data_IF_106610183115
#
_entry.id   IF_106610183115
#
_cell.length_a   1.000
_cell.length_b   1.000
_cell.length_c   1.000
_cell.angle_alpha   90.00
_cell.angle_beta   90.00
_cell.angle_gamma   90.00
#
_symmetry.space_group_name_H-M   'P 1'
#
loop_
_entity.id
_entity.type
_entity.pdbx_description
1 polymer ?
#
# COMPACT_ATOMS: atom_id res chain seq x y z
N UNK A 1 20.55 3.62 12.03
CA UNK A 1 20.04 2.69 10.85
C UNK A 1 19.60 4.52 10.19
N UNK A 2 19.33 4.40 8.86
CA UNK A 2 19.47 5.44 7.75
C UNK A 2 18.30 5.77 7.66
N UNK A 3 17.78 6.98 7.67
CA UNK A 3 16.36 6.99 7.14
C UNK A 3 15.71 6.82 6.05
N UNK A 4 14.70 6.38 5.89
CA UNK A 4 14.27 6.14 4.48
C UNK A 4 13.60 7.51 3.69
N UNK A 5 14.30 7.62 2.65
CA UNK A 5 14.02 8.41 1.73
C UNK A 5 13.04 8.33 0.39
N UNK A 6 12.21 9.20 0.94
CA UNK A 6 10.35 8.60 -0.55
C UNK A 6 10.72 9.80 -1.08
N UNK A 7 10.28 10.29 -2.52
CA UNK A 7 10.10 10.93 -3.62
C UNK A 7 8.57 11.98 -2.83
N UNK A 8 8.66 12.88 -3.39
CA UNK A 8 7.38 13.62 -2.84
C UNK A 8 6.09 13.02 -3.25
N UNK A 9 5.87 12.05 -4.33
CA UNK A 9 4.66 11.68 -4.39
C UNK A 9 4.51 10.59 -3.35
N UNK A 10 5.37 9.83 -3.02
CA UNK A 10 5.56 8.82 -1.59
C UNK A 10 5.80 9.20 -0.49
N UNK A 11 5.87 10.72 -0.59
CA UNK A 11 6.06 10.99 0.97
C UNK A 11 4.60 11.49 1.19
N UNK A 12 3.92 11.98 -0.08
CA UNK A 12 2.23 12.17 0.08
C UNK A 12 1.40 11.27 0.34
N UNK A 13 1.68 10.19 -0.23
CA UNK A 13 0.50 8.97 0.40
C UNK A 13 1.14 8.63 1.46
N UNK A 14 2.04 8.50 1.65
CA UNK A 14 2.56 8.16 2.97
C UNK A 14 1.48 8.93 4.09
N UNK A 15 2.07 10.48 4.34
CA UNK A 15 1.35 11.27 5.07
C UNK A 15 -0.57 10.72 4.77
N UNK A 16 -1.09 10.70 3.86
CA UNK A 16 -2.35 10.24 4.05
C UNK A 16 -2.31 9.33 4.41
N UNK A 17 -1.91 8.14 3.94
CA UNK A 17 -2.05 6.67 5.12
C UNK A 17 -2.02 6.56 6.27
N UNK A 18 -0.75 7.54 6.87
CA UNK A 18 -0.33 7.39 8.43
C UNK A 18 -1.56 8.43 9.27
N UNK A 19 -2.20 9.08 7.81
CA UNK A 19 -3.53 9.94 8.71
C UNK A 19 -4.72 8.97 9.32
N UNK A 20 -4.54 7.82 7.70
CA UNK A 20 -6.29 7.12 8.10
C UNK A 20 -5.14 6.27 8.65
N UNK A 21 -4.13 6.15 9.58
CA UNK A 21 -3.72 4.49 10.38
C UNK A 21 -3.66 4.62 11.82
N UNK A 22 -3.34 5.99 11.95
CA UNK A 22 -2.91 6.69 13.23
C UNK A 22 -4.42 7.00 14.19
N UNK A 23 -4.31 6.54 15.02
CA UNK A 23 -5.80 6.68 16.01
C UNK A 23 -6.42 5.38 16.35
N UNK A 24 -6.14 4.05 14.80
CA UNK A 24 -6.80 3.29 15.18
C UNK A 24 -6.28 2.10 16.16
N UNK A 25 -7.35 1.45 16.97
CA UNK A 25 -6.61 0.33 17.85
C UNK A 25 -6.11 -0.82 16.44
N UNK A 26 -5.43 -1.72 16.88
CA UNK A 26 -4.71 -2.48 16.18
C UNK A 26 -4.55 -1.88 14.08
N UNK A 27 -4.01 -0.89 14.14
CA UNK A 27 -4.34 -0.45 12.92
C UNK A 27 -3.36 -1.63 11.70
N UNK A 28 -4.51 -1.80 10.46
CA UNK A 28 -4.12 -2.31 9.29
C UNK A 28 -3.70 -1.89 7.92
N UNK A 29 -2.83 -1.95 7.46
CA UNK A 29 -2.66 -1.42 5.96
C UNK A 29 -2.71 -2.54 4.61
N UNK A 30 -2.95 -2.02 3.68
CA UNK A 30 -2.39 -3.49 2.23
C UNK A 30 -1.88 -2.26 1.48
N UNK A 31 -0.60 -2.59 0.77
CA UNK A 31 0.08 -2.42 -0.04
C UNK A 31 0.30 -2.70 -1.38
N UNK A 32 -0.90 -2.50 -2.31
CA UNK A 32 -0.65 -3.29 -3.54
C UNK A 32 0.25 -2.85 -4.36
N UNK A 33 0.91 -3.41 -4.87
CA UNK A 33 2.09 -3.25 -5.96
C UNK A 33 2.92 -2.92 -5.32
N UNK A 34 3.65 -2.96 -4.07
CA UNK A 34 4.25 -2.52 -3.25
C UNK A 34 6.03 -2.35 -3.81
N UNK A 35 6.43 -2.99 -4.77
CA UNK A 35 7.81 -2.85 -5.34
C UNK A 35 8.56 -3.55 -4.41
N UNK A 36 9.50 -2.26 -3.81
CA UNK A 36 10.67 -2.78 -2.89
C UNK A 36 10.43 -2.36 -1.48
N UNK A 37 9.32 -1.87 -1.42
CA UNK A 37 8.73 -1.73 -0.34
C UNK A 37 9.01 -0.62 0.98
N UNK A 38 9.51 0.53 0.00
CA UNK A 38 9.72 1.74 0.77
C UNK A 38 8.59 2.39 1.57
N UNK A 39 7.44 2.22 1.16
CA UNK A 39 6.58 2.65 1.37
C UNK A 39 5.52 1.91 3.03
N UNK A 40 5.47 0.89 2.61
CA UNK A 40 5.25 -0.49 3.89
C UNK A 40 6.36 -0.17 5.32
N UNK A 41 7.51 0.16 4.65
CA UNK A 41 8.55 0.39 5.76
C UNK A 41 8.15 1.60 6.17
N UNK A 42 8.41 2.50 5.84
CA UNK A 42 8.09 3.66 6.63
C UNK A 42 6.79 4.07 6.86
N UNK A 43 6.01 3.13 6.94
CA UNK A 43 4.63 3.06 7.49
C UNK A 43 4.78 2.31 9.15
N UNK A 44 5.23 1.39 9.02
CA UNK A 44 5.94 0.46 9.56
C UNK A 44 6.43 0.84 10.66
N UNK A 45 7.18 2.04 9.99
CA UNK A 45 7.75 2.50 11.29
C UNK A 45 7.78 4.10 12.19
N UNK A 46 6.27 4.00 11.33
CA UNK A 46 5.79 5.72 11.73
C UNK A 46 4.46 5.63 12.71
N UNK A 47 3.82 3.79 12.88
CA UNK A 47 2.92 3.86 13.13
C UNK A 47 2.76 3.46 14.15
N UNK A 48 3.38 3.03 15.11
CA UNK A 48 3.15 1.71 16.02
C UNK A 48 1.95 0.75 15.84
N UNK A 49 2.13 -0.05 16.01
CA UNK A 49 1.21 -1.21 16.29
C UNK A 49 0.64 -2.06 14.71
N UNK A 50 1.16 -0.98 13.71
CA UNK A 50 0.77 -0.87 12.52
C UNK A 50 0.94 -3.01 11.80
N UNK A 51 0.29 -3.35 11.32
CA UNK A 51 0.55 -4.38 10.57
C UNK A 51 -0.07 -4.43 8.90
N UNK A 52 0.94 -4.77 8.12
CA UNK A 52 0.60 -4.21 6.83
C UNK A 52 0.44 -5.69 5.65
N UNK A 53 -0.13 -5.80 5.12
CA UNK A 53 0.01 -6.85 3.85
C UNK A 53 0.54 -5.71 2.87
N UNK A 54 1.56 -6.35 1.97
CA UNK A 54 2.61 -6.07 0.96
C UNK A 54 2.30 -7.13 0.10
N UNK A 55 1.94 -6.62 -1.00
CA UNK A 55 1.66 -7.41 -2.43
C UNK A 55 2.30 -6.77 -3.58
N UNK A 56 2.48 -7.60 -4.57
CA UNK A 56 3.06 -7.29 -6.00
C UNK A 56 3.03 -8.54 -7.03
N UNK A 57 3.12 -8.67 -8.09
CA UNK A 57 3.09 -9.33 -9.01
C UNK A 57 4.32 -9.86 -9.19
N UNK A 58 5.26 -9.28 -9.01
CA UNK A 58 6.93 -9.85 -9.23
C UNK A 58 7.47 -9.67 -8.20
N UNK A 59 7.85 -11.51 -8.11
CA UNK A 59 8.92 -11.96 -6.81
C UNK A 59 9.90 -11.39 -6.86
N UNK A 60 10.76 -11.32 -7.61
CA UNK A 60 11.70 -10.55 -7.44
C UNK A 60 11.74 -9.13 -6.22
N UNK A 61 10.56 -8.23 -7.11
CA UNK A 61 10.74 -6.59 -6.24
C UNK A 61 9.76 -7.14 -4.61
N UNK A 62 9.40 -8.21 -4.27
CA UNK A 62 9.34 -8.81 -3.14
C UNK A 62 9.89 -9.28 -2.10
N UNK A 63 10.99 -9.83 -3.21
CA UNK A 63 12.51 -10.54 -2.07
C UNK A 63 12.75 -9.36 -1.63
N UNK A 64 13.21 -8.05 -2.61
CA UNK A 64 13.94 -6.65 -1.98
C UNK A 64 13.26 -6.18 -1.12
N UNK A 65 11.84 -6.37 -1.33
CA UNK A 65 11.24 -5.61 0.05
C UNK A 65 10.91 -6.64 1.37
N UNK A 66 11.21 -7.73 0.90
CA UNK A 66 11.56 -8.51 2.20
C UNK A 66 13.02 -8.12 2.99
N UNK A 67 13.57 -7.98 2.30
CA UNK A 67 15.44 -7.80 2.71
C UNK A 67 15.46 -6.34 3.23
N UNK A 68 14.21 -5.10 2.82
CA UNK A 68 14.73 -4.17 3.16
C UNK A 68 13.61 -4.05 4.54
N UNK A 69 12.50 -4.71 4.97
CA UNK A 69 11.65 -5.14 6.01
C UNK A 69 13.08 -5.63 7.09
N UNK A 70 13.27 -6.83 6.82
CA UNK A 70 14.29 -7.39 7.53
C UNK A 70 15.57 -6.84 8.03
N UNK A 71 15.91 -5.91 7.38
CA UNK A 71 17.56 -4.98 7.67
C UNK A 71 16.98 -3.90 8.86
N UNK A 72 15.53 -3.46 8.75
CA UNK A 72 15.20 -2.56 9.75
C UNK A 72 14.15 -3.26 10.32
N UNK A 73 14.34 -4.39 11.01
CA UNK A 73 13.33 -5.16 11.90
C UNK A 73 11.77 -5.16 12.04
N UNK A 74 11.56 -4.99 10.54
CA UNK A 74 9.57 -4.80 10.30
C UNK A 74 9.11 -5.96 9.80
N UNK A 75 9.88 -7.63 10.02
CA UNK A 75 9.54 -8.31 9.05
C UNK A 75 8.38 -8.77 9.48
N UNK A 76 8.48 -9.02 11.33
CA UNK A 76 7.63 -9.89 11.75
C UNK A 76 5.87 -9.12 11.86
N UNK A 77 6.15 -7.83 11.13
CA UNK A 77 4.98 -6.69 10.72
C UNK A 77 4.08 -6.98 9.79
N UNK A 78 4.80 -7.23 8.67
CA UNK A 78 4.22 -7.47 7.48
C UNK A 78 4.22 -8.94 7.12
N UNK A 79 3.00 -8.87 6.07
CA UNK A 79 2.67 -10.20 4.78
C UNK A 79 2.76 -9.73 3.69
N UNK A 80 3.77 -10.60 3.44
CA UNK A 80 4.88 -10.62 1.75
C UNK A 80 3.63 -11.21 0.97
N UNK A 81 3.38 -10.93 -0.39
CA UNK A 81 2.70 -12.22 -0.69
C UNK A 81 2.92 -11.92 -2.68
N UNK A 82 3.21 -13.02 -3.57
CA UNK A 82 2.80 -12.53 -4.99
C UNK A 82 1.65 -12.78 -5.39
N UNK A 83 0.70 -11.70 -5.69
CA UNK A 83 -0.39 -11.62 -5.93
C UNK A 83 -0.79 -10.52 -6.87
N UNK A 84 -2.15 -10.86 -7.51
CA UNK A 84 -2.60 -9.33 -8.59
C UNK A 84 -3.63 -8.88 -7.71
N UNK A 85 -3.76 -7.82 -8.06
CA UNK A 85 -4.76 -6.95 -7.40
C UNK A 85 -5.19 -7.03 -5.65
N UNK A 86 -6.26 -6.84 -5.59
CA UNK A 86 -6.49 -7.27 -4.04
C UNK A 86 -7.02 -8.92 -3.51
N UNK A 87 -6.29 -9.52 -4.06
CA UNK A 87 -6.91 -11.05 -4.09
C UNK A 87 -6.35 -11.59 -3.11
N UNK A 88 -5.24 -11.32 -2.56
CA UNK A 88 -4.41 -11.58 -1.36
C UNK A 88 -4.95 -10.68 0.31
N UNK A 89 -6.04 -9.68 -0.26
CA UNK A 89 -6.56 -9.66 0.98
C UNK A 89 -7.87 -9.84 1.76
N UNK A 90 -7.56 -11.07 2.72
CA UNK A 90 -8.56 -11.89 3.57
C UNK A 90 -9.03 -10.52 4.72
N UNK A 91 -8.48 -10.32 4.63
CA UNK A 91 -9.28 -9.34 6.04
C UNK A 91 -9.44 -7.80 6.08
N UNK A 92 -10.63 -7.23 6.38
CA UNK A 92 -10.89 -5.78 6.81
C UNK A 92 -9.78 -5.07 7.06
N UNK A 93 -8.92 -4.29 6.32
CA UNK A 93 -7.76 -2.76 6.69
C UNK A 93 -8.38 -1.64 6.89
N UNK A 94 -7.60 -0.78 7.27
CA UNK A 94 -8.38 0.33 7.55
C UNK A 94 -7.83 1.47 6.30
N UNK A 95 -6.52 1.29 5.73
CA UNK A 95 -6.13 2.01 4.93
C UNK A 95 -5.28 1.14 3.29
N UNK A 96 -6.25 1.03 2.14
CA UNK A 96 -5.29 0.71 0.67
C UNK A 96 -4.79 1.13 0.28
N UNK A 97 -3.52 0.91 -0.56
CA UNK A 97 -2.88 1.96 -1.43
C UNK A 97 -2.58 1.23 -2.08
N UNK A 98 -2.78 1.82 -3.72
CA UNK A 98 -2.04 1.77 -4.79
C UNK A 98 -1.12 2.76 -5.61
N UNK A 99 -0.31 2.20 -5.72
CA UNK A 99 0.47 3.70 -6.21
C UNK A 99 1.26 3.19 -7.45
N UNK A 100 1.77 4.14 -8.05
CA UNK A 100 3.22 3.77 -9.68
C UNK A 100 2.41 3.01 -10.50
N UNK A 101 1.08 2.59 -10.32
CA UNK A 101 0.49 2.33 -11.75
C UNK A 101 -0.44 3.23 -12.65
N UNK A 102 -0.38 2.67 -13.52
CA UNK A 102 -1.52 3.73 -14.62
C UNK A 102 -2.70 3.30 -14.08
N UNK A 103 -3.43 4.17 -14.93
CA UNK A 103 -5.14 4.92 -14.18
C UNK A 103 -6.00 3.64 -14.85
N UNK A 104 -5.90 2.73 -15.68
CA UNK A 104 -6.42 2.11 -16.08
C UNK A 104 -6.65 0.75 -15.22
N UNK A 105 -5.16 0.41 -14.70
CA UNK A 105 -4.77 -0.76 -13.96
C UNK A 105 -4.96 -0.20 -12.51
N UNK A 106 -5.13 0.79 -12.20
CA UNK A 106 -5.71 1.35 -10.50
C UNK A 106 -7.28 1.48 -10.97
N UNK A 107 -7.80 1.46 -11.51
CA UNK A 107 -9.58 1.31 -12.06
C UNK A 107 -10.26 -0.23 -12.11
N UNK A 108 -9.22 -1.14 -12.51
CA UNK A 108 -9.15 -2.38 -12.73
C UNK A 108 -9.51 -3.31 -11.24
N UNK A 109 -8.18 -2.78 -10.93
CA UNK A 109 -8.03 -3.56 -9.54
C UNK A 109 -9.17 -2.88 -8.29
N UNK A 110 -9.61 -1.81 -7.95
CA UNK A 110 -10.69 -1.19 -7.66
C UNK A 110 -12.12 -1.67 -7.82
N UNK A 111 -12.08 -1.58 -9.25
CA UNK A 111 -13.25 -2.33 -9.69
C UNK A 111 -13.81 -4.01 -9.53
N UNK A 112 -13.06 -4.60 -9.36
CA UNK A 112 -12.73 -5.97 -9.09
C UNK A 112 -12.28 -6.13 -7.69
N UNK A 113 -11.79 -6.03 -6.72
CA UNK A 113 -12.01 -5.57 -5.06
C UNK A 113 -12.41 -4.66 -4.26
N UNK A 114 -13.60 -4.00 -4.76
CA UNK A 114 -14.41 -3.27 -4.62
C UNK A 114 -14.88 -3.81 -2.93
N UNK A 115 -15.45 -5.13 -2.90
CA UNK A 115 -15.69 -5.42 -2.20
C UNK A 115 -14.74 -5.70 -0.82
N UNK A 116 -13.57 -6.32 -1.29
CA UNK A 116 -12.30 -6.44 0.31
C UNK A 116 -11.98 -5.06 0.73
N UNK A 117 -12.26 -3.53 -0.30
CA UNK A 117 -11.64 -2.77 0.39
C UNK A 117 -13.02 -1.98 1.29
N UNK A 118 -13.75 -2.43 1.20
CA UNK A 118 -14.83 -1.76 2.10
C UNK A 118 -14.73 -0.17 2.07
N UNK A 119 -15.01 -0.13 3.58
CA UNK A 119 -14.63 1.01 4.07
C UNK A 119 -13.14 1.53 4.48
N UNK A 120 -12.76 0.94 4.31
CA UNK A 120 -11.04 1.20 4.26
C UNK A 120 -10.89 2.70 3.39
N UNK A 121 -9.93 3.44 3.81
CA UNK A 121 -9.30 4.97 3.07
C UNK A 121 -8.74 4.39 1.81
N UNK A 122 -9.04 4.75 1.22
CA UNK A 122 -7.97 4.12 -0.66
C UNK A 122 -7.54 5.54 -1.17
N UNK A 123 -5.89 4.91 -0.76
CA UNK A 123 -4.83 5.98 -1.37
C UNK A 123 -4.03 5.62 -2.88
N UNK A 124 -4.68 6.41 -3.70
CA UNK A 124 -4.19 6.22 -5.14
C UNK A 124 -3.16 6.92 -5.69
N UNK A 125 -2.39 6.41 -6.75
CA UNK A 125 -1.67 7.52 -7.30
C UNK A 125 -1.45 6.76 -8.82
N UNK A 126 -1.46 7.82 -9.56
CA UNK A 126 -1.70 7.10 -10.91
C UNK A 126 0.13 8.06 -11.55
N UNK A 127 0.56 7.20 -12.24
CA UNK A 127 1.41 7.80 -12.76
C UNK A 127 1.08 8.33 -14.28
N UNK A 128 -0.31 8.09 -14.69
CA UNK A 128 -0.39 8.99 -16.01
C UNK A 128 -2.30 9.18 -15.86
N UNK A 129 -2.98 10.08 -16.27
CA UNK A 129 -4.32 10.03 -16.60
C UNK A 129 -5.10 10.18 -15.23
N UNK A 130 -4.30 11.10 -14.36
CA UNK A 130 -5.08 11.41 -13.33
C UNK A 130 -6.92 12.01 -13.64
N UNK A 131 -6.69 12.86 -14.68
CA UNK A 131 -8.37 13.18 -14.83
C UNK A 131 -9.55 12.04 -15.07
N UNK A 132 -8.83 11.05 -15.90
CA UNK A 132 -9.72 9.88 -15.90
C UNK A 132 -10.06 9.07 -14.86
N UNK A 133 -9.04 9.01 -14.15
CA UNK A 133 -9.11 8.49 -12.64
C UNK A 133 -9.81 8.59 -11.48
N UNK A 134 -9.59 10.45 -11.55
CA UNK A 134 -10.19 10.92 -10.38
C UNK A 134 -12.47 10.65 -10.99
N UNK A 135 -12.00 11.12 -12.50
CA UNK A 135 -13.56 11.01 -12.72
C UNK A 135 -14.27 9.60 -12.43
N UNK A 136 -13.85 8.41 -13.06
CA UNK A 136 -14.00 7.00 -12.60
C UNK A 136 -14.29 6.39 -11.36
N UNK A 137 -13.63 7.23 -9.92
CA UNK A 137 -13.37 7.03 -8.62
C UNK A 137 -14.87 7.34 -7.95
N UNK A 138 -15.04 8.61 -8.80
CA UNK A 138 -16.12 9.66 -8.12
C UNK A 138 -17.33 8.94 -8.33
N UNK A 139 -17.82 7.82 -9.31
CA UNK A 139 -18.69 6.96 -9.66
C UNK A 139 -19.54 6.37 -8.66
#
# INVERSE_FOLDING_TARGET
MNPIILDERLSAATKMAREALEGQEQPKGADIGCDHGFLTASLLESVPGLTMLASDVSAPSLEKARRLLASRGLEARARLTVADGLTAMETPVHAVMILGMGAGTILKIVREGIAQIGNAALIVQANVDLPLLRTELAR
#
